data_IF_570555364886
#
_entry.id   IF_570555364886
#
_cell.length_a   1.000
_cell.length_b   1.000
_cell.length_c   1.000
_cell.angle_alpha   90.00
_cell.angle_beta   90.00
_cell.angle_gamma   90.00
#
_symmetry.space_group_name_H-M   'P 1'
#
loop_
_entity.id
_entity.type
_entity.pdbx_description
1 polymer ?
#
# COMPACT_ATOMS: atom_id res chain seq x y z
N UNK A 1 -5.22 9.62 11.77
CA UNK A 1 -5.81 9.57 10.51
C UNK A 1 -6.23 11.22 9.56
N UNK A 2 -5.82 12.29 9.68
CA UNK A 2 -5.90 13.11 9.06
C UNK A 2 -4.75 13.50 8.47
N UNK A 3 -3.65 13.06 8.86
CA UNK A 3 -2.04 13.20 8.59
C UNK A 3 -2.01 12.34 7.40
N UNK A 4 -2.72 10.83 7.67
CA UNK A 4 -2.56 9.79 6.43
C UNK A 4 -3.68 10.62 5.34
N UNK A 5 -4.34 11.16 5.10
CA UNK A 5 -4.96 12.10 4.18
C UNK A 5 -4.60 12.89 3.72
N UNK A 6 -3.67 13.64 4.44
CA UNK A 6 -2.80 14.96 3.43
C UNK A 6 -1.36 14.46 3.34
N UNK A 7 -0.98 12.98 3.62
CA UNK A 7 -0.11 12.44 3.17
C UNK A 7 -0.28 11.73 1.52
N UNK A 8 -1.48 11.22 1.42
CA UNK A 8 -2.06 10.55 0.53
C UNK A 8 -2.09 11.81 -0.43
N UNK A 9 -2.38 13.22 -0.15
CA UNK A 9 -3.59 14.11 -1.15
C UNK A 9 -1.97 14.74 -1.78
N UNK A 10 -1.25 14.97 -0.66
CA UNK A 10 0.55 15.42 -0.93
C UNK A 10 1.12 14.71 -2.16
N UNK A 11 1.26 13.37 -1.85
CA UNK A 11 1.92 12.17 -2.82
C UNK A 11 1.12 12.05 -4.09
N UNK A 12 -0.42 12.41 -3.96
CA UNK A 12 -1.32 12.35 -5.35
C UNK A 12 -0.60 13.74 -6.08
N UNK A 13 -0.34 14.59 -5.49
CA UNK A 13 0.31 15.96 -6.05
C UNK A 13 1.39 16.09 -6.75
N UNK A 14 2.27 15.77 -6.15
CA UNK A 14 3.47 15.54 -6.07
C UNK A 14 3.53 14.21 -7.72
N UNK A 15 2.95 13.20 -7.65
CA UNK A 15 2.94 12.01 -8.45
C UNK A 15 2.29 12.84 -9.90
N UNK A 16 1.36 13.47 -10.02
CA UNK A 16 1.05 14.52 -10.97
C UNK A 16 1.59 15.23 -11.48
N UNK A 17 2.53 16.06 -10.46
CA UNK A 17 3.76 17.27 -11.05
C UNK A 17 4.85 16.54 -11.71
N UNK A 18 5.17 15.24 -10.92
CA UNK A 18 6.19 14.82 -11.96
C UNK A 18 6.13 14.06 -13.00
N UNK A 19 4.36 13.46 -13.68
CA UNK A 19 4.80 13.07 -14.44
C UNK A 19 4.01 14.27 -15.86
N UNK A 20 3.64 15.19 -15.27
CA UNK A 20 4.20 16.88 -16.18
C UNK A 20 5.29 17.33 -16.04
N UNK A 21 6.57 16.64 -15.77
CA UNK A 21 7.52 16.98 -15.96
C UNK A 21 8.16 16.14 -16.82
N UNK A 22 7.61 14.95 -17.27
CA UNK A 22 7.91 13.61 -18.35
C UNK A 22 9.15 13.07 -17.27
N UNK A 23 8.91 12.88 -15.76
CA UNK A 23 9.80 12.05 -15.09
C UNK A 23 8.71 10.79 -15.29
N UNK A 24 9.65 9.85 -15.64
CA UNK A 24 9.04 8.17 -15.76
C UNK A 24 8.67 7.73 -14.24
N UNK A 25 7.66 7.41 -14.16
CA UNK A 25 7.13 6.53 -12.70
C UNK A 25 8.30 5.18 -12.39
N UNK A 26 8.43 5.95 -11.45
CA UNK A 26 9.40 4.43 -10.48
C UNK A 26 8.89 3.38 -10.10
N UNK A 27 7.39 3.52 -9.57
CA UNK A 27 6.69 2.47 -9.10
C UNK A 27 5.90 1.78 -10.77
N UNK A 28 6.24 0.13 -10.99
CA UNK A 28 5.82 -0.27 -11.95
C UNK A 28 4.53 -0.77 -11.61
N UNK A 29 3.89 -0.82 -10.73
CA UNK A 29 2.17 -0.97 -10.44
C UNK A 29 1.82 0.61 -10.98
N UNK A 30 2.00 1.82 -10.71
CA UNK A 30 0.85 2.58 -10.94
C UNK A 30 1.66 3.19 -12.61
N UNK A 31 2.87 2.47 -12.99
CA UNK A 31 3.12 2.88 -14.63
C UNK A 31 2.02 2.27 -15.25
N UNK A 32 1.97 0.86 -15.33
CA UNK A 32 1.00 0.29 -15.22
C UNK A 32 -0.75 0.60 -15.07
N UNK A 33 -1.08 1.73 -14.32
CA UNK A 33 -2.28 1.77 -13.81
C UNK A 33 -2.44 2.89 -14.46
N UNK A 34 -1.17 4.16 -14.86
CA UNK A 34 -1.15 5.37 -15.80
C UNK A 34 -1.33 4.89 -17.33
N UNK A 35 -0.80 3.73 -17.55
CA UNK A 35 -1.40 3.34 -18.84
C UNK A 35 -2.50 2.44 -19.00
N UNK A 36 -3.09 2.71 -18.39
CA UNK A 36 -4.42 2.01 -18.07
C UNK A 36 -5.75 2.79 -18.04
N UNK A 37 -5.05 4.36 -17.87
CA UNK A 37 -5.88 6.05 -18.07
C UNK A 37 -5.77 6.18 -16.78
N UNK A 38 -5.36 7.76 -16.82
CA UNK A 38 -5.02 8.95 -15.34
C UNK A 38 -6.55 8.41 -14.56
N UNK A 39 -7.41 8.63 -15.07
CA UNK A 39 -8.72 8.35 -14.22
C UNK A 39 -8.59 6.98 -13.38
N UNK A 40 -7.84 5.79 -13.64
CA UNK A 40 -7.92 4.88 -12.79
C UNK A 40 -6.98 4.56 -12.06
N UNK A 41 -5.21 4.84 -12.49
CA UNK A 41 -4.35 5.40 -11.94
C UNK A 41 -5.27 6.75 -10.24
N UNK A 42 -5.80 7.14 -11.01
CA UNK A 42 -6.38 8.16 -9.44
C UNK A 42 -7.52 8.01 -8.47
N UNK A 43 -8.28 6.98 -9.42
CA UNK A 43 -9.35 6.21 -8.12
C UNK A 43 -8.66 5.07 -7.52
N UNK A 44 -7.47 4.48 -7.85
CA UNK A 44 -7.26 3.59 -6.96
C UNK A 44 -6.01 4.59 -6.36
N UNK A 45 -5.51 5.26 -6.62
CA UNK A 45 -4.12 5.79 -5.55
C UNK A 45 -4.94 6.64 -4.47
N UNK A 46 -6.48 7.09 -4.83
CA UNK A 46 -7.57 7.85 -3.32
C UNK A 46 -8.59 6.35 -2.96
N UNK A 47 -8.78 5.80 -3.85
CA UNK A 47 -9.87 4.79 -3.58
C UNK A 47 -9.24 3.87 -2.01
N UNK A 48 -7.86 3.45 -2.46
CA UNK A 48 -7.39 2.05 -1.88
C UNK A 48 -6.92 2.58 -0.30
N UNK A 49 -6.32 4.03 0.03
CA UNK A 49 -5.94 4.70 1.38
C UNK A 49 -7.52 5.00 2.25
N UNK A 50 -8.55 5.45 1.51
CA UNK A 50 -9.81 5.65 1.71
C UNK A 50 -10.86 4.32 2.42
N UNK A 51 -10.91 3.17 1.71
CA UNK A 51 -10.93 1.76 1.82
C UNK A 51 -10.27 1.65 2.94
N UNK A 52 -8.92 1.66 3.17
CA UNK A 52 -7.90 1.54 4.33
C UNK A 52 -8.58 1.87 5.36
N UNK A 53 -8.73 3.16 5.32
CA UNK A 53 -8.99 4.10 6.33
C UNK A 53 -10.37 4.21 6.83
N UNK A 54 -11.19 3.65 6.50
CA UNK A 54 -12.64 2.87 6.44
C UNK A 54 -12.69 1.60 7.34
N UNK A 55 -12.04 1.09 6.98
CA UNK A 55 -11.85 -0.41 7.32
C UNK A 55 -11.09 -0.51 8.50
N UNK A 56 -10.33 0.65 8.83
CA UNK A 56 -9.44 0.42 9.77
C UNK A 56 -10.30 1.75 10.88
N UNK A 57 -10.90 2.46 10.35
CA UNK A 57 -12.26 2.47 11.37
C UNK A 57 -13.27 1.73 12.14
N UNK A 58 -13.92 0.75 10.76
CA UNK A 58 -14.33 -0.48 11.74
C UNK A 58 -14.23 -1.28 12.56
N UNK A 59 -13.13 -1.50 11.58
CA UNK A 59 -12.14 -2.68 12.85
C UNK A 59 -11.37 -2.26 13.77
N UNK A 60 -11.56 -0.90 14.41
CA UNK A 60 -10.94 -0.39 15.35
C UNK A 60 -11.76 -1.32 16.80
N UNK A 61 -12.82 -1.45 17.06
CA UNK A 61 -13.96 -2.34 17.49
C UNK A 61 -12.89 -3.67 18.27
N UNK A 62 -11.75 -3.87 16.95
CA UNK A 62 -10.96 -5.14 17.10
C UNK A 62 -9.47 -5.02 16.94
N UNK A 63 -9.11 -3.89 17.71
CA UNK A 63 -8.05 -3.39 17.30
C UNK A 63 -6.63 -4.56 18.28
N UNK A 64 -7.12 -4.97 19.39
CA UNK A 64 -6.50 -6.13 20.18
C UNK A 64 -6.21 -7.44 19.21
N UNK A 65 -7.70 -7.71 18.47
CA UNK A 65 -7.26 -9.10 17.53
C UNK A 65 -6.48 -8.84 16.62
N UNK A 66 -6.16 -7.31 16.12
CA UNK A 66 -5.66 -7.39 14.28
C UNK A 66 -4.25 -7.29 14.99
N UNK A 67 -3.63 -6.79 15.83
CA UNK A 67 -2.44 -6.80 16.40
C UNK A 67 -2.25 -8.11 16.31
N UNK A 68 -2.75 -9.04 17.20
CA UNK A 68 -2.25 -10.32 17.54
C UNK A 68 -2.24 -11.17 15.80
N UNK A 69 -3.08 -10.72 14.96
CA UNK A 69 -3.19 -11.63 14.13
C UNK A 69 -1.76 -10.92 12.59
N UNK A 70 -1.46 -9.85 12.93
CA UNK A 70 -0.61 -8.76 12.30
C UNK A 70 0.89 -9.77 12.64
N UNK A 71 1.09 -10.38 13.87
CA UNK A 71 2.02 -10.22 15.04
C UNK A 71 2.01 -11.74 14.52
N UNK A 72 1.09 -13.14 14.43
CA UNK A 72 1.11 -14.06 14.01
C UNK A 72 1.60 -14.67 12.43
N UNK A 73 1.26 -13.51 11.31
CA UNK A 73 1.07 -13.49 9.99
C UNK A 73 2.47 -13.12 10.11
N UNK A 74 3.52 -11.62 10.87
CA UNK A 74 4.88 -11.50 10.44
C UNK A 74 5.85 -12.40 10.67
N UNK A 75 5.07 -13.43 12.22
CA UNK A 75 5.48 -14.76 12.63
C UNK A 75 5.96 -15.42 11.71
N UNK A 76 5.27 -16.56 11.24
CA UNK A 76 5.01 -17.04 10.15
C UNK A 76 5.52 -16.34 8.73
N UNK A 77 5.71 -15.35 8.30
CA UNK A 77 6.75 -15.10 7.01
C UNK A 77 7.75 -15.36 7.37
N UNK A 78 8.68 -14.84 8.36
CA UNK A 78 9.77 -15.08 9.35
C UNK A 78 10.24 -16.30 8.89
N UNK A 79 8.63 -17.59 9.39
CA UNK A 79 9.13 -19.06 9.32
C UNK A 79 9.42 -18.85 8.15
N UNK A 80 8.10 -18.96 7.13
CA UNK A 80 8.75 -19.27 5.52
C UNK A 80 9.76 -19.22 5.19
N UNK A 81 10.17 -17.59 4.80
CA UNK A 81 11.36 -17.45 4.45
C UNK A 81 12.61 -18.16 5.07
N UNK A 82 12.63 -18.87 6.46
CA UNK A 82 13.57 -19.40 7.07
C UNK A 82 13.65 -20.65 6.18
N UNK A 83 12.51 -21.46 6.40
CA UNK A 83 12.39 -22.58 5.75
C UNK A 83 12.98 -22.37 3.79
N UNK A 84 12.66 -21.28 3.04
CA UNK A 84 12.93 -20.92 1.68
C UNK A 84 14.20 -20.62 1.93
N UNK A 85 15.10 -20.29 2.49
CA UNK A 85 16.04 -19.86 2.63
C UNK A 85 17.60 -21.60 2.85
N UNK A 86 16.42 -22.24 3.86
CA UNK A 86 16.96 -23.31 4.26
C UNK A 86 17.09 -24.70 3.37
N UNK A 87 15.65 -24.64 2.11
CA UNK A 87 15.93 -25.36 0.74
C UNK A 87 17.05 -24.90 -0.05
N UNK A 88 17.35 -23.21 -0.41
CA UNK A 88 18.48 -23.19 -1.06
C UNK A 88 19.62 -23.01 -0.48
N UNK A 89 20.20 -23.19 0.69
CA UNK A 89 21.72 -23.74 1.10
C UNK A 89 21.68 -24.81 1.28
N UNK A 90 20.96 -26.27 1.71
CA UNK A 90 20.86 -27.59 1.29
C UNK A 90 20.81 -28.10 0.15
#
# INVERSE_FOLDING_TARGET
>A
MISIVVLNIADIAFTFRALDRGLPELNPVMAGLLDAGHGVAALVKIGVPVALAAAGWWLRRFRRVIEVALFVVTLMSVVVLYHMLGYFVA
#
